data_IF_270058250815
#
_entry.id   IF_270058250815
#
_cell.length_a   1.000
_cell.length_b   1.000
_cell.length_c   1.000
_cell.angle_alpha   90.00
_cell.angle_beta   90.00
_cell.angle_gamma   90.00
#
_symmetry.space_group_name_H-M   'P 1'
#
loop_
_entity.id
_entity.type
_entity.pdbx_description
1 polymer ?
#
# COMPACT_ATOMS: atom_id res chain seq x y z
N UNK A 1 -6.41 -58.31 9.04
CA UNK A 1 -5.18 -57.65 9.32
C UNK A 1 -5.12 -57.13 7.79
N UNK A 2 -5.60 -55.58 8.29
CA UNK A 2 -4.98 -54.29 7.70
C UNK A 2 -5.23 -53.06 8.10
N UNK A 3 -4.72 -52.25 8.76
CA UNK A 3 -4.46 -50.92 8.76
C UNK A 3 -4.06 -50.26 7.76
N UNK A 4 -4.74 -49.00 7.76
CA UNK A 4 -4.51 -47.99 7.07
C UNK A 4 -5.54 -47.21 7.04
N UNK A 5 -5.14 -45.65 7.66
CA UNK A 5 -4.70 -44.76 8.51
C UNK A 5 -5.70 -43.63 7.36
N UNK A 6 -6.25 -42.68 8.29
CA UNK A 6 -6.21 -41.45 8.15
C UNK A 6 -6.56 -41.04 6.84
N UNK A 7 -7.84 -39.91 6.80
CA UNK A 7 -7.46 -38.45 6.44
C UNK A 7 -9.29 -37.89 7.21
N UNK A 8 -9.11 -37.38 8.39
CA UNK A 8 -10.38 -36.69 9.12
C UNK A 8 -10.47 -35.09 8.52
N UNK A 9 -11.68 -34.49 8.19
CA UNK A 9 -11.74 -32.97 7.75
C UNK A 9 -12.11 -33.14 6.35
N UNK A 10 -13.30 -33.22 6.06
CA UNK A 10 -13.84 -32.15 4.95
C UNK A 10 -15.20 -31.20 5.81
N UNK A 11 -14.62 -30.43 6.32
CA UNK A 11 -15.89 -29.46 6.67
C UNK A 11 -16.28 -28.00 5.91
N UNK A 12 -16.63 -28.66 5.30
CA UNK A 12 -17.83 -27.69 4.19
C UNK A 12 -18.08 -25.67 5.08
N UNK A 13 -17.19 -24.81 5.28
CA UNK A 13 -17.58 -24.13 5.92
C UNK A 13 -18.69 -23.19 4.85
N UNK A 14 -19.85 -22.83 5.22
CA UNK A 14 -20.50 -22.32 4.93
C UNK A 14 -20.12 -20.71 5.03
N UNK A 15 -19.92 -19.89 4.08
CA UNK A 15 -19.83 -18.26 4.31
C UNK A 15 -20.86 -17.54 3.91
N UNK A 16 -21.26 -17.31 5.29
CA UNK A 16 -22.33 -16.12 5.31
C UNK A 16 -22.10 -15.48 6.93
N UNK A 17 -21.78 -14.56 6.35
CA UNK A 17 -21.83 -13.08 7.31
C UNK A 17 -20.82 -13.71 8.45
N UNK A 18 -19.69 -13.26 8.63
CA UNK A 18 -18.99 -12.19 9.96
C UNK A 18 -17.63 -12.02 9.57
N UNK A 19 -16.98 -10.64 8.68
CA UNK A 19 -15.64 -10.44 9.25
C UNK A 19 -15.76 -8.87 8.82
N UNK A 20 -16.54 -8.15 9.33
CA UNK A 20 -16.27 -6.59 10.16
C UNK A 20 -14.78 -6.12 10.65
N UNK A 21 -13.91 -6.63 10.41
CA UNK A 21 -12.10 -5.85 10.60
C UNK A 21 -11.21 -6.47 9.67
N UNK A 22 -10.77 -5.18 9.51
CA UNK A 22 -9.36 -5.15 8.57
C UNK A 22 -9.10 -5.68 7.39
N UNK A 23 -9.64 -4.97 6.34
CA UNK A 23 -8.69 -4.74 5.21
C UNK A 23 -8.52 -3.35 4.77
N UNK A 24 -7.63 -2.42 5.74
CA UNK A 24 -7.10 -1.11 5.06
C UNK A 24 -6.43 -1.93 3.96
N UNK A 25 -7.21 -2.09 2.50
CA UNK A 25 -6.99 -1.83 1.45
C UNK A 25 -5.48 -1.08 1.00
N UNK A 26 -4.07 -1.25 1.57
CA UNK A 26 -3.08 -0.45 1.30
C UNK A 26 -2.95 -0.63 -0.52
N UNK A 27 -4.11 -0.08 -1.05
CA UNK A 27 -4.00 0.43 -2.72
C UNK A 27 -2.98 0.63 -2.86
N UNK A 28 -2.16 -0.09 -3.67
CA UNK A 28 -0.83 0.21 -4.31
C UNK A 28 -1.09 1.01 -5.32
N UNK A 29 -0.64 2.24 -5.36
CA UNK A 29 -1.29 3.65 -6.23
C UNK A 29 -0.22 3.22 -7.09
N UNK A 30 -0.63 2.04 -7.99
CA UNK A 30 0.31 2.10 -9.17
C UNK A 30 0.10 3.38 -10.27
N UNK A 31 1.12 3.80 -10.16
CA UNK A 31 1.08 5.50 -10.57
C UNK A 31 1.67 5.26 -12.39
N UNK A 32 0.79 4.89 -13.38
CA UNK A 32 0.83 4.76 -14.54
C UNK A 32 1.83 6.22 -15.11
N UNK A 33 3.07 5.88 -16.08
CA UNK A 33 4.12 6.38 -16.60
C UNK A 33 3.58 8.49 -17.36
N UNK A 34 2.37 8.05 -17.20
CA UNK A 34 1.80 9.42 -17.49
C UNK A 34 0.43 9.92 -16.94
N UNK A 35 0.41 9.47 -15.78
CA UNK A 35 -0.78 9.91 -15.09
C UNK A 35 -0.25 11.15 -13.84
N UNK A 36 -0.86 12.78 -14.22
CA UNK A 36 -0.83 13.37 -13.61
C UNK A 36 -0.99 13.18 -12.03
N UNK A 37 0.07 13.29 -11.10
CA UNK A 37 -0.32 13.05 -10.01
C UNK A 37 -0.68 14.26 -9.09
N UNK A 38 -1.22 14.84 -8.14
CA UNK A 38 -1.47 15.95 -7.88
C UNK A 38 -0.59 15.97 -6.74
N UNK A 39 0.10 17.29 -6.48
CA UNK A 39 0.80 17.37 -5.05
C UNK A 39 0.39 17.31 -4.12
N UNK A 40 -1.01 17.56 -3.56
CA UNK A 40 -1.90 17.60 -2.52
C UNK A 40 -2.10 15.98 -2.10
N UNK A 41 -1.64 14.91 -3.16
CA UNK A 41 -2.22 13.74 -3.06
C UNK A 41 -1.15 13.09 -2.52
N UNK A 42 0.11 13.36 -3.00
CA UNK A 42 1.68 12.92 -2.91
C UNK A 42 1.83 13.66 -1.45
N UNK A 43 2.04 14.98 -0.96
CA UNK A 43 2.18 14.73 0.35
C UNK A 43 0.75 14.47 1.42
N UNK A 44 -0.26 14.67 1.15
CA UNK A 44 -1.21 13.99 2.24
C UNK A 44 -1.25 15.26 3.15
N UNK A 45 -1.47 15.15 4.60
CA UNK A 45 -1.25 16.26 5.61
C UNK A 45 0.14 17.13 5.65
N UNK A 46 1.11 16.15 4.90
CA UNK A 46 3.02 16.73 5.09
C UNK A 46 2.75 17.68 4.34
N UNK A 47 4.13 18.20 4.04
CA UNK A 47 4.86 19.18 3.08
C UNK A 47 5.43 18.77 2.46
N UNK A 48 6.09 17.41 2.57
CA UNK A 48 7.60 16.79 2.10
C UNK A 48 7.23 15.60 1.87
N UNK A 49 8.04 14.46 1.09
CA UNK A 49 7.80 13.36 1.25
C UNK A 49 9.47 13.00 0.85
N UNK A 50 9.17 11.78 1.32
CA UNK A 50 11.11 11.16 1.30
C UNK A 50 11.04 10.04 -0.27
N UNK A 51 11.78 10.74 -1.13
CA UNK A 51 11.85 9.61 -1.91
C UNK A 51 13.48 8.76 -2.17
N UNK A 52 13.44 7.51 -2.10
CA UNK A 52 14.40 6.63 -1.79
C UNK A 52 14.30 6.13 -3.40
N UNK A 53 15.76 6.82 -4.29
CA UNK A 53 15.80 6.88 -6.00
C UNK A 53 17.30 6.16 -5.48
N UNK A 54 17.26 4.94 -5.95
CA UNK A 54 18.88 3.25 -6.20
C UNK A 54 18.82 3.41 -4.19
N UNK A 55 20.48 4.00 -4.18
CA UNK A 55 21.23 4.14 -2.60
C UNK A 55 21.08 5.57 -2.41
N UNK A 56 20.00 6.39 -2.55
CA UNK A 56 20.32 7.20 -2.32
C UNK A 56 18.50 7.82 -1.68
N UNK A 57 18.51 8.87 -0.54
CA UNK A 57 17.68 9.66 -0.46
C UNK A 57 17.06 11.07 -0.60
N UNK A 58 16.34 11.53 -1.34
CA UNK A 58 15.95 12.97 -1.80
C UNK A 58 14.67 13.33 -1.44
N UNK A 59 14.34 14.79 -0.70
CA UNK A 59 13.52 15.08 -0.31
C UNK A 59 12.84 15.90 -1.10
N UNK A 60 11.36 15.79 -1.82
CA UNK A 60 10.45 16.67 -2.51
C UNK A 60 9.56 17.27 -1.79
N UNK A 61 9.67 18.44 -1.68
CA UNK A 61 8.95 19.46 -0.66
C UNK A 61 7.85 20.49 -1.04
N UNK A 62 7.13 21.10 -0.63
CA UNK A 62 6.42 22.24 -1.15
C UNK A 62 7.31 23.81 0.22
N UNK A 63 7.43 24.63 -0.57
CA UNK A 63 8.77 26.26 -0.62
C UNK A 63 7.13 26.49 -0.26
N UNK A 64 7.65 27.91 1.00
CA UNK A 64 6.72 28.78 1.16
C UNK A 64 5.93 29.76 0.01
N UNK A 65 6.82 29.84 -1.13
CA UNK A 65 6.24 30.46 -2.11
C UNK A 65 5.47 29.64 -2.80
N UNK A 66 5.20 28.31 -2.32
CA UNK A 66 4.19 27.52 -3.54
C UNK A 66 5.01 26.67 -4.25
N UNK A 67 6.63 26.54 -4.47
CA UNK A 67 7.15 25.89 -5.37
C UNK A 67 7.57 24.61 -4.87
N UNK A 68 7.49 23.29 -5.82
CA UNK A 68 7.63 22.39 -5.64
C UNK A 68 9.56 22.24 -5.96
N UNK A 69 10.43 21.79 -4.32
CA UNK A 69 11.76 21.27 -4.57
C UNK A 69 12.23 19.86 -4.25
N UNK A 70 12.91 19.84 -5.24
CA UNK A 70 13.87 18.39 -4.66
C UNK A 70 15.35 18.37 -4.35
N UNK A 71 15.54 18.30 -3.02
CA UNK A 71 16.82 18.29 -2.59
C UNK A 71 17.18 16.82 -2.35
N UNK A 72 18.34 16.58 -1.87
CA UNK A 72 19.43 15.30 -1.24
C UNK A 72 19.49 15.60 0.00
#
# INVERSE_FOLDING_TARGET
MKVIADVGLNEHLNIDDANATALKRQGTTRINASEKLSSAKLFGSHNEVMIQHQDETYILRLTKQNKLILTK
#
